data_IF_616522916996
#
_entry.id   IF_616522916996
#
_cell.length_a   1.000
_cell.length_b   1.000
_cell.length_c   1.000
_cell.angle_alpha   90.00
_cell.angle_beta   90.00
_cell.angle_gamma   90.00
#
_symmetry.space_group_name_H-M   'P 1'
#
loop_
_entity.id
_entity.type
_entity.pdbx_description
1 polymer ?
#
# COMPACT_ATOMS: atom_id res chain seq x y z
N UNK A 1 62.42 38.59 -7.68
CA UNK A 1 61.97 38.28 -8.36
C UNK A 1 61.13 37.08 -8.01
N UNK A 2 60.00 37.32 -7.02
CA UNK A 2 59.34 36.28 -6.30
C UNK A 2 57.60 36.46 -5.82
N UNK A 3 56.78 37.16 -6.88
CA UNK A 3 55.68 37.58 -5.92
C UNK A 3 54.58 37.23 -7.14
N UNK A 4 54.78 37.89 -8.56
CA UNK A 4 53.56 37.96 -9.57
C UNK A 4 52.26 36.92 -10.03
N UNK A 5 52.80 35.97 -10.10
CA UNK A 5 51.93 34.52 -10.05
C UNK A 5 51.29 33.81 -8.98
N UNK A 6 51.57 34.21 -8.21
CA UNK A 6 50.22 33.96 -7.06
C UNK A 6 49.01 33.85 -6.89
N UNK A 7 48.91 35.85 -6.96
CA UNK A 7 47.27 36.22 -7.64
C UNK A 7 46.18 35.49 -8.32
N UNK A 8 46.85 35.70 -9.27
CA UNK A 8 46.15 35.00 -10.48
C UNK A 8 45.80 33.86 -10.14
N UNK A 9 46.24 32.54 -9.56
CA UNK A 9 46.52 31.39 -9.19
C UNK A 9 45.27 31.25 -7.95
N UNK A 10 45.34 31.80 -6.78
CA UNK A 10 44.67 31.90 -5.94
C UNK A 10 43.29 32.36 -6.69
N UNK A 11 43.08 33.18 -7.49
CA UNK A 11 41.69 33.52 -7.82
C UNK A 11 41.10 32.37 -8.63
N UNK A 12 41.74 31.55 -9.36
CA UNK A 12 41.54 30.81 -10.01
C UNK A 12 40.91 29.43 -9.31
N UNK A 13 41.71 29.19 -7.94
CA UNK A 13 41.25 27.98 -7.06
C UNK A 13 40.20 28.20 -6.58
N UNK A 14 39.72 29.73 -6.20
CA UNK A 14 38.81 30.25 -5.78
C UNK A 14 37.26 29.63 -6.33
N UNK A 15 37.60 30.08 -7.54
CA UNK A 15 36.26 30.20 -8.44
C UNK A 15 36.26 28.89 -9.11
N UNK A 16 36.95 27.64 -8.88
CA UNK A 16 36.69 26.19 -8.72
C UNK A 16 35.70 25.57 -7.68
N UNK A 17 35.56 26.26 -6.52
CA UNK A 17 34.48 26.12 -5.56
C UNK A 17 33.36 26.55 -5.39
N UNK A 18 33.11 26.92 -6.35
CA UNK A 18 31.66 28.04 -7.12
C UNK A 18 30.46 26.48 -7.28
N UNK A 19 31.16 25.45 -8.07
CA UNK A 19 30.10 24.87 -8.32
C UNK A 19 29.23 23.59 -7.59
N UNK A 20 29.53 23.51 -6.05
CA UNK A 20 29.24 22.69 -5.34
C UNK A 20 27.82 22.95 -4.87
N UNK A 21 27.39 22.47 -5.83
CA UNK A 21 25.62 22.28 -5.16
C UNK A 21 25.18 21.32 -3.55
N UNK A 22 24.71 22.34 -2.76
CA UNK A 22 24.40 21.49 -1.77
C UNK A 22 23.98 20.30 -1.54
N UNK A 23 24.49 19.26 -1.26
CA UNK A 23 23.67 17.70 -1.11
C UNK A 23 22.00 18.46 -0.78
N UNK A 24 21.31 18.12 -1.49
CA UNK A 24 19.72 18.28 -1.79
C UNK A 24 19.77 17.42 0.37
N UNK A 25 19.61 18.17 1.52
CA UNK A 25 19.58 17.84 2.78
C UNK A 25 17.75 17.73 2.70
N UNK A 26 17.35 16.71 2.00
CA UNK A 26 16.69 15.56 2.70
C UNK A 26 16.71 15.49 4.04
N UNK A 27 16.74 16.69 4.82
CA UNK A 27 16.40 16.60 6.49
C UNK A 27 16.03 14.92 6.71
N UNK A 28 17.04 14.41 7.50
CA UNK A 28 16.31 13.36 8.03
C UNK A 28 15.04 13.75 8.74
N UNK A 29 13.85 12.96 8.51
CA UNK A 29 12.76 13.53 9.02
C UNK A 29 11.85 14.10 8.23
N UNK A 30 11.05 13.33 7.44
CA UNK A 30 9.53 14.01 6.93
C UNK A 30 8.88 12.61 6.20
N UNK A 31 9.41 11.52 6.42
CA UNK A 31 8.71 10.24 6.03
C UNK A 31 7.67 10.15 5.37
N UNK A 32 7.70 9.90 3.77
CA UNK A 32 6.91 10.38 2.87
C UNK A 32 5.58 9.26 3.15
N UNK A 33 4.21 9.28 2.68
CA UNK A 33 3.23 8.50 2.71
C UNK A 33 3.45 7.37 1.38
N UNK A 34 3.19 6.06 1.99
CA UNK A 34 3.48 4.81 0.66
C UNK A 34 1.92 5.13 -0.06
N UNK A 35 1.82 5.36 -0.82
CA UNK A 35 0.55 5.03 -1.93
C UNK A 35 0.85 3.77 -2.50
N UNK A 36 -0.29 3.09 -3.22
CA UNK A 36 -0.39 1.82 -4.02
C UNK A 36 -1.37 1.77 -5.11
N UNK A 37 -1.54 1.66 -6.10
CA UNK A 37 -2.40 1.15 -6.95
C UNK A 37 -2.83 -0.24 -7.40
N UNK A 38 -3.67 -0.92 -7.02
CA UNK A 38 -3.77 -2.43 -7.67
C UNK A 38 -4.25 -2.71 -8.91
N UNK A 39 -3.27 -3.16 -9.83
CA UNK A 39 -3.81 -3.22 -11.40
C UNK A 39 -4.33 -5.08 -11.44
N UNK A 40 -4.81 -5.22 -10.35
CA UNK A 40 -4.93 -6.84 -10.30
C UNK A 40 -6.77 -7.01 -9.65
N UNK A 41 -6.89 -7.99 -10.45
CA UNK A 41 -8.44 -8.58 -9.86
C UNK A 41 -8.33 -9.12 -8.45
N UNK A 42 -7.93 -9.19 -7.37
CA UNK A 42 -7.34 -9.86 -6.55
C UNK A 42 -7.08 -8.32 -5.54
N UNK A 43 -7.46 -9.07 -4.27
CA UNK A 43 -6.92 -7.98 -3.40
C UNK A 43 -5.48 -7.97 -3.19
N UNK A 44 -5.02 -6.82 -2.79
CA UNK A 44 -3.71 -6.65 -1.90
C UNK A 44 -3.93 -6.70 -0.46
N UNK A 45 -3.84 -7.74 0.43
CA UNK A 45 -4.07 -7.92 1.74
C UNK A 45 -3.36 -7.09 2.71
N UNK A 46 -1.97 -7.24 2.18
CA UNK A 46 -0.91 -6.85 2.79
C UNK A 46 0.31 -6.64 2.04
N UNK A 47 0.73 -4.92 2.03
CA UNK A 47 2.36 -4.83 1.68
C UNK A 47 3.06 -4.19 2.47
N UNK A 48 4.21 -3.21 2.01
CA UNK A 48 5.10 -3.09 2.72
C UNK A 48 6.09 -2.48 1.92
N UNK A 49 7.37 -1.60 2.07
CA UNK A 49 8.21 -1.27 1.49
C UNK A 49 9.31 -1.26 2.31
N UNK A 50 10.42 -1.75 1.70
CA UNK A 50 11.79 -2.16 3.33
C UNK A 50 11.21 -2.61 4.35
N UNK A 51 10.02 -3.25 4.38
CA UNK A 51 9.11 -3.77 6.31
C UNK A 51 8.47 -2.40 6.32
N UNK A 52 8.36 -1.21 6.19
CA UNK A 52 7.54 -0.25 6.19
C UNK A 52 6.21 -0.91 5.92
N UNK A 53 5.52 -0.75 6.47
CA UNK A 53 3.49 -1.23 6.27
C UNK A 53 3.27 -0.05 5.47
N UNK A 54 2.43 -0.64 4.43
CA UNK A 54 1.33 0.21 3.70
C UNK A 54 0.12 0.50 4.21
N UNK A 55 -0.58 -0.09 5.51
CA UNK A 55 -1.48 0.33 6.69
C UNK A 55 -2.78 -0.78 5.84
N UNK A 56 -2.86 -0.11 4.35
CA UNK A 56 -4.21 -0.52 4.02
C UNK A 56 -4.34 -1.98 3.25
N UNK A 57 -5.71 -2.62 2.97
CA UNK A 57 -6.10 -3.34 1.85
C UNK A 57 -6.63 -2.59 0.76
N UNK A 58 -6.24 -2.70 -0.67
CA UNK A 58 -6.19 -2.34 -1.56
C UNK A 58 -7.16 -3.46 -2.42
N UNK A 59 -8.04 -2.87 -2.29
CA UNK A 59 -9.03 -3.67 -3.52
C UNK A 59 -8.72 -4.37 -5.32
N UNK A 60 -9.25 -4.54 -5.51
CA UNK A 60 -9.39 -5.05 -7.01
C UNK A 60 -9.35 -3.84 -8.05
N UNK A 61 -8.11 -3.33 -8.60
CA UNK A 61 -8.12 -1.95 -9.28
C UNK A 61 -8.57 -0.81 -8.67
N UNK A 62 -8.40 -0.52 -7.52
CA UNK A 62 -8.37 0.53 -6.66
C UNK A 62 -6.91 0.95 -6.39
N UNK A 63 -7.11 2.21 -5.72
CA UNK A 63 -6.06 2.74 -5.10
C UNK A 63 -5.78 2.86 -3.73
N UNK A 64 -4.87 2.86 -2.51
CA UNK A 64 -4.89 2.89 -1.21
C UNK A 64 -3.22 3.20 -0.37
N UNK A 65 -3.06 2.93 0.61
CA UNK A 65 -1.67 3.19 1.29
C UNK A 65 -2.12 4.27 2.74
N UNK A 66 -1.25 4.89 2.32
CA UNK A 66 -1.51 5.89 3.50
C UNK A 66 -0.13 5.61 4.80
N UNK A 67 0.50 4.39 4.30
CA UNK A 67 1.67 4.36 4.99
C UNK A 67 2.37 5.27 5.66
N UNK A 68 2.40 5.62 6.80
CA UNK A 68 3.71 6.94 7.19
C UNK A 68 5.06 6.41 7.11
N UNK A 69 5.50 7.86 7.11
CA UNK A 69 7.11 7.65 7.74
C UNK A 69 8.25 6.75 6.93
N UNK A 70 7.80 6.91 5.50
CA UNK A 70 8.89 6.33 4.91
C UNK A 70 9.75 7.04 4.22
N UNK A 71 11.18 6.46 4.54
CA UNK A 71 12.31 7.55 4.61
C UNK A 71 13.28 7.03 3.06
N UNK A 72 13.93 7.92 2.47
CA UNK A 72 14.72 7.53 1.77
C UNK A 72 16.02 8.43 1.84
N UNK A 73 17.00 7.60 1.16
CA UNK A 73 18.87 8.29 1.53
C UNK A 73 18.65 9.64 1.12
N UNK A 74 19.26 10.56 2.01
CA UNK A 74 18.88 11.88 1.56
C UNK A 74 19.72 12.01 -0.11
N UNK A 75 20.59 11.51 -0.38
CA UNK A 75 21.36 11.76 -1.55
C UNK A 75 21.07 10.11 -2.64
N UNK A 76 20.19 10.89 -4.05
CA UNK A 76 20.07 9.98 -4.91
C UNK A 76 21.19 9.31 -5.66
N UNK A 77 21.03 8.06 -5.59
CA UNK A 77 22.49 7.65 -6.52
C UNK A 77 21.88 6.43 -7.79
N UNK A 78 22.46 6.50 -9.18
CA UNK A 78 21.51 5.36 -9.89
C UNK A 78 21.67 4.17 -9.52
N UNK A 79 20.59 3.17 -9.52
CA UNK A 79 20.57 1.43 -8.83
C UNK A 79 20.06 1.25 -7.49
N UNK A 80 19.75 2.62 -6.78
CA UNK A 80 18.85 2.59 -5.87
C UNK A 80 17.52 1.54 -5.69
N UNK A 81 17.35 0.75 -4.98
CA UNK A 81 16.11 -0.02 -5.02
C UNK A 81 15.55 0.07 -3.99
N UNK A 82 14.18 -0.44 -3.85
CA UNK A 82 13.50 -0.60 -2.56
C UNK A 82 13.26 -2.21 -2.88
N UNK A 83 12.34 -2.90 -1.71
CA UNK A 83 12.08 -4.41 -1.81
C UNK A 83 10.97 -3.83 -1.07
N UNK A 84 9.59 -4.73 -1.83
CA UNK A 84 8.56 -4.58 -1.88
C UNK A 84 8.13 -6.14 -1.54
N UNK A 85 7.32 -6.37 -0.59
CA UNK A 85 7.05 -7.34 -0.09
C UNK A 85 5.30 -7.37 -0.05
N UNK A 86 4.48 -7.90 -0.30
CA UNK A 86 2.97 -8.10 -0.18
C UNK A 86 2.45 -9.82 -1.07
N UNK A 87 1.01 -9.59 -0.22
CA UNK A 87 0.25 -10.76 -0.21
C UNK A 87 -1.33 -10.35 -1.05
N UNK A 88 -1.43 -11.04 -1.33
CA UNK A 88 -2.66 -11.33 -2.40
C UNK A 88 -3.50 -12.01 -2.46
N UNK A 89 -5.25 -12.08 -2.02
CA UNK A 89 -6.77 -13.20 -1.96
C UNK A 89 -7.58 -12.35 -2.24
N UNK A 90 -8.63 -13.33 -1.75
CA UNK A 90 -10.09 -12.31 -1.89
C UNK A 90 -10.41 -11.31 -1.49
N UNK A 91 -10.56 -10.53 -1.41
CA UNK A 91 -11.19 -8.79 -0.98
C UNK A 91 -12.24 -9.63 -0.26
N UNK A 92 -13.55 -10.33 -0.43
CA UNK A 92 -14.49 -10.64 0.67
C UNK A 92 -15.07 -11.85 0.77
N UNK A 93 -15.02 -12.35 2.18
CA UNK A 93 -15.74 -13.67 2.37
C UNK A 93 -16.43 -14.25 1.34
N UNK A 94 -17.90 -13.55 0.72
CA UNK A 94 -18.19 -14.02 -0.55
C UNK A 94 -17.58 -14.87 -1.43
N UNK A 95 -16.36 -14.07 -1.97
CA UNK A 95 -15.68 -14.88 -2.85
C UNK A 95 -14.86 -16.03 -2.02
N UNK A 96 -14.67 -16.43 -1.63
CA UNK A 96 -14.23 -17.95 -0.89
C UNK A 96 -14.89 -19.20 -1.22
N UNK A 97 -14.37 -20.08 -2.34
CA UNK A 97 -15.39 -20.53 -2.60
C UNK A 97 -15.41 -21.69 -1.84
N UNK A 98 -14.37 -22.13 -0.61
CA UNK A 98 -15.26 -23.60 -0.30
C UNK A 98 -16.16 -22.66 1.16
N UNK A 99 -16.36 -21.70 1.04
CA UNK A 99 -17.45 -20.86 2.09
C UNK A 99 -18.40 -19.87 1.43
N UNK A 100 -19.26 -20.24 0.52
CA UNK A 100 -19.90 -19.97 -0.40
C UNK A 100 -20.95 -19.10 1.02
N UNK A 101 -21.60 -17.88 0.39
CA UNK A 101 -22.58 -17.41 0.89
C UNK A 101 -23.97 -17.83 1.17
N UNK A 102 -25.01 -17.74 1.77
CA UNK A 102 -26.40 -18.63 1.62
C UNK A 102 -26.85 -17.44 0.90
N UNK A 103 -27.96 -18.82 -0.16
CA UNK A 103 -28.96 -17.66 -0.70
C UNK A 103 -29.72 -17.59 -0.28
N UNK A 104 -30.46 -16.12 -0.71
CA UNK A 104 -32.03 -15.95 0.16
C UNK A 104 -33.13 -16.22 -0.87
N UNK A 105 -33.92 -16.60 0.05
CA UNK A 105 -35.24 -17.53 -0.31
C UNK A 105 -35.85 -16.29 -0.87
N UNK A 106 -36.57 -17.24 -2.14
CA UNK A 106 -37.60 -16.42 -2.63
C UNK A 106 -39.05 -16.56 -2.76
N UNK A 107 -39.56 -15.29 -1.48
CA UNK A 107 -40.89 -15.20 -1.67
C UNK A 107 -41.56 -15.65 -2.31
N UNK A 108 -41.87 -15.14 -3.50
CA UNK A 108 -42.63 -15.16 -4.80
C UNK A 108 -43.71 -16.32 -4.52
N UNK A 109 -44.84 -16.11 -4.70
CA UNK A 109 -46.19 -16.99 -4.60
C UNK A 109 -46.03 -18.09 -3.45
N UNK A 110 -45.46 -18.09 -2.14
CA UNK A 110 -45.41 -18.70 -1.20
C UNK A 110 -46.16 -18.64 -0.31
N UNK A 111 -46.61 -19.94 0.33
CA UNK A 111 -47.32 -19.54 1.71
C UNK A 111 -46.86 -18.77 2.87
N UNK A 112 -46.99 -18.15 3.75
CA UNK A 112 -46.86 -17.08 4.70
C UNK A 112 -45.93 -18.15 5.72
N UNK A 113 -46.68 -19.53 5.99
CA UNK A 113 -45.52 -20.28 7.17
C UNK A 113 -44.35 -20.64 6.70
N UNK A 114 -44.24 -21.17 5.05
CA UNK A 114 -43.30 -21.26 4.31
C UNK A 114 -42.35 -20.73 4.34
N UNK A 115 -42.60 -19.31 4.03
CA UNK A 115 -41.37 -18.02 4.30
C UNK A 115 -41.17 -17.80 5.45
N UNK A 116 -41.94 -18.02 6.59
CA UNK A 116 -41.58 -17.79 7.57
C UNK A 116 -40.52 -18.56 8.46
N UNK A 117 -40.47 -20.18 7.97
CA UNK A 117 -39.18 -21.12 7.89
C UNK A 117 -38.22 -20.65 6.99
N UNK A 118 -37.93 -20.74 5.80
CA UNK A 118 -36.73 -20.59 5.05
C UNK A 118 -36.16 -19.29 5.43
N UNK A 119 -37.16 -18.35 5.98
CA UNK A 119 -36.03 -17.27 6.42
C UNK A 119 -35.46 -17.52 7.65
N UNK A 120 -36.28 -18.15 8.69
CA UNK A 120 -35.23 -18.31 10.02
C UNK A 120 -34.46 -19.62 9.56
N UNK A 121 -34.35 -20.56 8.86
CA UNK A 121 -33.06 -21.28 8.43
C UNK A 121 -31.98 -20.28 7.39
N UNK A 122 -32.47 -19.79 6.69
CA UNK A 122 -31.62 -18.72 5.79
C UNK A 122 -30.77 -17.91 6.82
N UNK A 123 -31.63 -17.14 8.56
CA UNK A 123 -30.98 -16.39 9.37
C UNK A 123 -29.79 -17.48 10.15
N UNK A 124 -30.09 -18.69 10.46
CA UNK A 124 -29.43 -19.62 11.04
C UNK A 124 -28.30 -19.88 10.05
N UNK A 125 -28.37 -20.40 8.90
CA UNK A 125 -27.17 -20.21 7.69
C UNK A 125 -25.99 -18.83 8.16
N UNK A 126 -26.68 -18.02 7.65
CA UNK A 126 -26.06 -16.70 7.60
C UNK A 126 -24.94 -16.71 8.93
N UNK A 127 -25.58 -16.75 10.10
CA UNK A 127 -24.98 -16.96 11.45
C UNK A 127 -23.45 -17.76 11.24
N UNK A 128 -24.04 -18.96 10.61
CA UNK A 128 -22.83 -19.76 10.55
C UNK A 128 -22.11 -19.36 9.55
N UNK A 129 -22.50 -19.05 8.96
CA UNK A 129 -21.47 -18.51 7.79
C UNK A 129 -20.47 -17.21 8.01
N UNK A 130 -21.28 -16.42 8.73
CA UNK A 130 -20.29 -15.06 9.61
C UNK A 130 -19.25 -15.67 10.59
N UNK A 131 -19.48 -17.04 10.91
CA UNK A 131 -18.70 -17.01 12.11
C UNK A 131 -17.28 -17.78 11.25
N UNK A 132 -17.81 -18.34 10.33
CA UNK A 132 -16.69 -19.15 9.60
C UNK A 132 -16.13 -18.24 8.37
N UNK A 133 -16.33 -16.86 7.89
CA UNK A 133 -15.67 -15.92 7.53
C UNK A 133 -14.98 -15.11 8.46
N UNK A 134 -14.80 -15.09 9.69
CA UNK A 134 -14.31 -14.24 10.56
C UNK A 134 -12.86 -14.73 11.03
N UNK A 135 -12.39 -15.83 10.58
CA UNK A 135 -10.85 -16.27 10.58
C UNK A 135 -9.95 -16.52 10.07
#
# INVERSE_FOLDING_TARGET
MKSALISPLLAGLLLLTGCAQPAAQAGGGGGGTIDAINHTKWAINHFSVNGQSGIDIIGPFQGGGGGCCFSVPARWTPGMTVRVDWESGVAFARDIPEIPEPAYPNYKGQDNKVWTEEIAEYNQQKRVWYKKSKH
#
